data_IF_870900257779
#
_entry.id   IF_870900257779
#
_cell.length_a   1.000
_cell.length_b   1.000
_cell.length_c   1.000
_cell.angle_alpha   90.00
_cell.angle_beta   90.00
_cell.angle_gamma   90.00
#
_symmetry.space_group_name_H-M   'P 1'
#
loop_
_entity.id
_entity.type
_entity.pdbx_description
1 polymer ?
#
# COMPACT_ATOMS: atom_id res chain seq x y z
N UNK A 1 9.28 10.09 7.70
CA UNK A 1 8.77 11.07 6.98
C UNK A 1 8.23 12.23 7.35
N UNK A 2 7.75 13.08 6.80
CA UNK A 2 7.71 14.68 6.89
C UNK A 2 6.09 15.46 6.56
N UNK A 3 5.61 15.68 7.23
CA UNK A 3 4.54 16.02 6.99
C UNK A 3 4.04 17.82 7.18
N UNK A 4 4.40 18.42 6.18
CA UNK A 4 4.65 20.26 6.31
C UNK A 4 5.40 20.64 6.50
N UNK A 5 6.66 19.99 6.24
CA UNK A 5 7.94 19.70 6.59
C UNK A 5 8.51 19.61 7.85
N UNK A 6 7.66 18.90 8.87
CA UNK A 6 7.64 18.47 10.25
C UNK A 6 7.94 17.11 9.54
N UNK A 7 9.37 16.83 10.69
CA UNK A 7 9.71 15.17 10.70
C UNK A 7 8.86 14.87 11.84
N UNK A 8 7.70 13.35 11.64
CA UNK A 8 7.18 12.70 12.78
C UNK A 8 7.12 11.48 12.34
N UNK A 9 6.75 10.22 13.40
CA UNK A 9 7.37 9.04 13.18
C UNK A 9 5.40 8.60 12.30
N UNK A 10 5.26 7.55 11.87
CA UNK A 10 4.24 7.70 11.06
C UNK A 10 2.99 7.07 11.76
N UNK A 11 3.19 6.75 12.86
CA UNK A 11 1.99 6.39 13.80
C UNK A 11 1.59 7.67 13.91
N UNK A 12 2.16 8.71 13.90
CA UNK A 12 1.02 10.06 14.79
C UNK A 12 0.96 10.71 13.52
N UNK A 13 1.43 10.18 12.14
CA UNK A 13 0.80 10.74 10.86
C UNK A 13 -0.75 10.64 10.69
N UNK A 14 -0.85 9.23 10.81
CA UNK A 14 -2.32 8.60 10.66
C UNK A 14 -3.66 9.49 10.43
N UNK A 15 -4.17 9.60 9.84
CA UNK A 15 -5.72 9.81 9.55
C UNK A 15 -5.13 11.46 9.26
N UNK A 16 -3.69 12.04 9.57
CA UNK A 16 -4.14 13.47 8.91
C UNK A 16 -4.12 13.54 7.69
N UNK A 17 -3.91 14.86 7.18
CA UNK A 17 -3.98 15.96 5.92
C UNK A 17 -2.78 16.51 5.89
N UNK A 18 -2.46 16.76 4.65
CA UNK A 18 -1.12 17.88 4.52
C UNK A 18 -0.17 17.44 3.22
N UNK A 19 1.00 17.88 3.08
CA UNK A 19 1.92 17.72 2.15
C UNK A 19 2.81 16.69 2.92
N UNK A 20 2.80 15.70 2.16
CA UNK A 20 3.67 14.09 3.15
C UNK A 20 4.70 13.90 1.70
N UNK A 21 5.87 13.97 2.77
CA UNK A 21 7.17 13.39 2.16
C UNK A 21 7.64 11.78 2.71
N UNK A 22 8.22 11.12 1.87
CA UNK A 22 8.68 10.34 2.67
C UNK A 22 10.12 9.59 1.93
N UNK A 23 11.73 9.68 2.52
CA UNK A 23 12.20 9.82 2.43
C UNK A 23 12.95 8.39 2.81
N UNK A 24 13.71 7.60 1.80
CA UNK A 24 14.11 6.64 2.24
C UNK A 24 15.58 6.52 1.45
N UNK A 25 16.23 6.10 2.94
CA UNK A 25 17.82 6.24 2.46
C UNK A 25 18.51 4.56 2.69
N UNK A 26 19.12 4.54 1.78
CA UNK A 26 19.26 3.09 1.52
C UNK A 26 20.68 2.97 1.85
N UNK A 27 21.39 2.27 2.55
CA UNK A 27 22.91 1.88 2.82
C UNK A 27 23.28 0.63 2.66
N UNK A 28 24.55 0.73 1.94
CA UNK A 28 25.52 -0.75 1.64
C UNK A 28 25.98 -0.80 2.83
N UNK A 29 26.32 -2.16 3.67
CA UNK A 29 27.25 -2.50 4.64
C UNK A 29 28.30 -3.46 4.08
N UNK A 30 28.04 -3.96 2.86
CA UNK A 30 28.66 -5.15 2.18
C UNK A 30 30.31 -4.50 1.44
N UNK A 31 31.28 -4.22 2.51
CA UNK A 31 32.51 -3.33 2.02
C UNK A 31 33.46 -4.35 1.90
N UNK A 32 34.10 -3.62 1.07
CA UNK A 32 36.23 -4.36 1.11
C UNK A 32 36.93 -3.09 0.98
N UNK A 33 38.29 -3.28 0.98
CA UNK A 33 39.06 -2.19 0.32
C UNK A 33 40.42 -2.89 -0.68
N UNK A 34 40.43 -2.45 -2.00
CA UNK A 34 41.19 -2.34 -2.53
C UNK A 34 42.40 -1.50 -3.09
N UNK A 35 43.49 -2.18 -3.37
CA UNK A 35 44.25 -1.05 -3.80
C UNK A 35 44.42 -0.37 -5.49
N UNK A 36 43.68 0.63 -5.84
CA UNK A 36 43.95 1.06 -7.39
C UNK A 36 45.11 2.28 -7.63
N UNK A 37 45.86 1.92 -7.90
CA UNK A 37 47.44 2.68 -8.50
C UNK A 37 47.93 3.31 -7.58
N UNK A 38 48.00 2.05 -6.25
CA UNK A 38 48.90 2.56 -5.16
C UNK A 38 48.13 3.28 -3.86
N UNK A 39 46.90 3.57 -4.26
CA UNK A 39 45.97 4.21 -3.36
C UNK A 39 45.11 3.09 -2.68
N UNK A 40 44.63 2.99 -1.29
CA UNK A 40 43.80 2.40 -1.09
C UNK A 40 41.77 3.36 -0.89
N UNK A 41 41.06 1.74 -1.21
CA UNK A 41 40.34 2.43 -2.02
C UNK A 41 38.42 1.80 -1.07
N UNK A 42 38.01 2.60 -0.71
CA UNK A 42 36.35 1.37 -0.42
C UNK A 42 36.06 0.50 -1.00
N UNK A 43 35.55 -0.51 -1.66
CA UNK A 43 34.98 -0.75 -2.76
C UNK A 43 33.03 -1.63 -1.67
N UNK A 44 32.48 -1.42 -2.70
CA UNK A 44 31.16 -2.47 -2.26
C UNK A 44 30.71 -3.81 -3.19
N UNK A 45 30.50 -4.87 -2.48
CA UNK A 45 29.28 -5.42 -3.24
C UNK A 45 28.15 -4.79 -4.09
N UNK A 46 28.58 -4.68 -5.23
CA UNK A 46 26.95 -4.25 -5.64
C UNK A 46 25.85 -5.21 -5.81
N UNK A 47 24.77 -4.35 -5.16
CA UNK A 47 23.37 -5.35 -5.46
C UNK A 47 22.34 -4.21 -5.86
N UNK A 48 21.65 -5.00 -6.83
CA UNK A 48 20.48 -4.06 -7.09
C UNK A 48 19.29 -4.08 -6.20
N UNK A 49 19.02 -2.69 -5.70
CA UNK A 49 17.46 -2.67 -4.67
C UNK A 49 16.84 -2.04 -5.80
N UNK A 50 15.23 -2.38 -5.24
CA UNK A 50 14.24 -2.56 -6.13
C UNK A 50 13.41 -1.68 -4.56
N UNK A 51 12.97 -0.33 -4.73
CA UNK A 51 11.83 0.35 -3.47
C UNK A 51 10.55 0.48 -4.62
N UNK A 52 9.29 -0.05 -3.75
CA UNK A 52 8.23 0.21 -4.26
C UNK A 52 7.20 1.11 -2.86
N UNK A 53 6.96 2.33 -3.12
CA UNK A 53 6.34 2.86 -2.72
C UNK A 53 4.55 2.87 -3.17
N UNK A 54 3.55 2.39 -1.89
CA UNK A 54 2.17 2.24 -2.62
C UNK A 54 1.77 3.54 -1.69
N UNK A 55 0.73 4.00 -2.39
CA UNK A 55 0.00 4.87 -1.69
C UNK A 55 -1.37 4.59 -1.75
N UNK A 56 -2.57 5.23 -0.97
CA UNK A 56 -3.97 4.95 -0.97
C UNK A 56 -4.48 5.82 -2.01
N UNK A 57 -5.80 5.91 -2.05
CA UNK A 57 -6.64 6.57 -2.59
C UNK A 57 -6.91 7.97 -1.95
N UNK A 58 -6.61 8.09 -1.17
CA UNK A 58 -6.04 9.32 0.38
C UNK A 58 -4.69 10.39 -0.75
N UNK A 59 -3.86 9.95 -1.51
CA UNK A 59 -2.77 10.47 -1.66
C UNK A 59 -3.18 10.89 -3.04
N UNK A 60 -3.01 12.38 -3.56
CA UNK A 60 -2.90 12.88 -4.84
C UNK A 60 -1.62 13.80 -5.11
N UNK A 61 -1.80 14.06 -6.04
CA UNK A 61 -0.26 14.94 -6.55
C UNK A 61 1.72 13.98 -6.29
N UNK A 62 0.99 12.76 -6.91
CA UNK A 62 2.27 11.80 -5.79
C UNK A 62 3.23 12.35 -6.85
N UNK A 63 4.51 12.35 -6.31
CA UNK A 63 5.96 12.55 -7.34
C UNK A 63 7.02 11.99 -7.08
N UNK A 64 7.89 11.72 -7.36
CA UNK A 64 9.07 10.96 -7.73
C UNK A 64 10.45 11.15 -7.99
N UNK A 65 11.03 11.94 -7.78
CA UNK A 65 12.51 12.86 -8.17
C UNK A 65 13.03 11.50 -9.51
N UNK A 66 13.36 10.52 -9.07
CA UNK A 66 14.04 9.04 -10.06
C UNK A 66 13.23 7.98 -9.51
N UNK A 67 12.56 7.59 -10.99
CA UNK A 67 12.16 6.33 -11.32
C UNK A 67 10.79 5.89 -11.82
N UNK A 68 10.06 5.24 -11.62
CA UNK A 68 8.76 4.84 -12.58
C UNK A 68 7.23 5.28 -11.55
N UNK A 69 6.61 6.10 -11.60
CA UNK A 69 4.79 6.33 -10.90
C UNK A 69 4.12 5.59 -12.22
N UNK A 70 3.53 4.61 -11.27
CA UNK A 70 1.87 4.11 -11.90
C UNK A 70 0.80 4.60 -10.87
N UNK A 71 -0.30 5.03 -11.62
CA UNK A 71 -1.62 5.51 -10.67
C UNK A 71 -2.11 4.34 -11.42
N UNK A 72 -3.23 3.28 -10.46
CA UNK A 72 -4.53 2.49 -10.77
C UNK A 72 -5.42 3.17 -9.84
N UNK A 73 -6.78 2.82 -10.19
CA UNK A 73 -8.06 3.70 -9.89
C UNK A 73 -8.02 3.64 -8.29
N UNK A 74 -7.20 3.58 -7.23
CA UNK A 74 -7.63 3.60 -6.19
C UNK A 74 -5.89 3.30 -5.20
N UNK A 75 -4.56 3.36 -6.13
CA UNK A 75 -3.20 3.82 -5.29
C UNK A 75 -2.35 3.94 -6.36
N UNK A 76 -1.59 4.72 -6.14
CA UNK A 76 -0.21 5.14 -6.81
C UNK A 76 1.12 4.37 -6.45
N UNK A 77 1.98 3.94 -7.19
CA UNK A 77 2.66 3.75 -6.63
C UNK A 77 4.10 3.80 -7.75
N UNK A 78 5.21 3.96 -6.58
CA UNK A 78 6.18 4.79 -6.60
C UNK A 78 7.28 3.96 -6.74
N UNK A 79 8.34 3.30 -7.42
CA UNK A 79 9.00 2.44 -8.00
C UNK A 79 10.45 3.16 -8.17
N UNK A 80 11.72 2.58 -7.45
CA UNK A 80 12.98 3.02 -7.63
C UNK A 80 13.93 1.93 -7.85
N UNK A 81 14.96 1.51 -8.50
CA UNK A 81 15.73 1.10 -8.77
C UNK A 81 17.22 1.60 -8.20
N UNK A 82 17.91 1.13 -7.44
CA UNK A 82 19.17 1.70 -7.01
C UNK A 82 20.41 0.60 -6.99
N UNK A 83 21.72 0.88 -6.94
CA UNK A 83 22.77 0.37 -6.47
C UNK A 83 23.55 0.92 -5.45
N UNK A 84 23.32 0.53 -4.11
CA UNK A 84 23.63 1.68 -3.15
C UNK A 84 24.56 1.33 -2.63
N UNK A 85 25.68 2.79 -2.05
CA UNK A 85 26.92 2.66 -1.81
C UNK A 85 27.65 2.57 -3.45
N UNK A 86 27.24 2.26 -4.54
CA UNK A 86 28.41 2.32 -5.61
C UNK A 86 28.35 3.71 -6.40
N UNK A 87 27.46 4.52 -5.83
CA UNK A 87 28.27 5.86 -6.35
C UNK A 87 29.87 6.78 -5.56
N UNK A 88 29.41 6.43 -4.25
CA UNK A 88 30.68 6.45 -3.39
C UNK A 88 31.74 6.24 -3.76
N UNK A 89 31.77 4.57 -4.19
CA UNK A 89 32.62 3.69 -4.77
C UNK A 89 33.38 4.16 -5.81
N UNK A 90 32.83 4.93 -6.51
CA UNK A 90 33.04 5.34 -7.83
C UNK A 90 33.07 6.91 -8.26
N UNK A 91 33.13 7.16 -7.35
CA UNK A 91 33.23 9.01 -6.90
C UNK A 91 34.95 9.25 -7.55
N UNK A 92 34.87 9.96 -8.82
CA UNK A 92 36.06 10.27 -8.89
C UNK A 92 36.46 9.32 -9.86
N UNK A 93 36.12 8.40 -10.31
CA UNK A 93 36.24 7.16 -11.56
C UNK A 93 36.05 7.62 -12.79
N UNK A 94 34.14 8.06 -12.41
CA UNK A 94 33.24 7.90 -13.67
C UNK A 94 33.65 9.10 -14.68
N UNK A 95 33.88 8.95 -15.84
CA UNK A 95 34.00 10.18 -16.62
C UNK A 95 32.80 10.74 -17.10
N UNK A 96 32.89 11.64 -17.18
CA UNK A 96 31.38 13.12 -17.35
C UNK A 96 30.06 12.16 -17.97
N UNK A 97 30.37 11.45 -19.20
CA UNK A 97 29.59 10.54 -20.07
C UNK A 97 28.55 9.84 -19.26
N UNK A 98 28.88 9.60 -17.87
CA UNK A 98 28.27 8.47 -16.94
C UNK A 98 26.93 9.15 -16.62
N UNK A 99 26.80 10.74 -16.71
CA UNK A 99 25.70 11.30 -16.16
C UNK A 99 24.08 10.29 -16.24
N UNK A 100 23.90 9.63 -17.31
CA UNK A 100 22.81 9.00 -17.53
C UNK A 100 22.76 7.37 -16.72
N UNK A 101 23.93 7.13 -15.71
CA UNK A 101 23.68 6.29 -14.94
C UNK A 101 23.24 6.58 -13.27
N UNK A 102 23.81 7.97 -12.69
CA UNK A 102 23.59 8.75 -11.97
C UNK A 102 22.20 8.27 -11.40
N UNK A 103 21.34 8.51 -11.58
CA UNK A 103 20.00 8.17 -11.57
C UNK A 103 19.67 6.43 -10.66
N UNK A 104 20.57 5.50 -11.33
CA UNK A 104 20.26 4.33 -10.86
C UNK A 104 21.52 4.52 -9.51
N UNK A 105 22.25 5.05 -9.51
CA UNK A 105 23.55 5.40 -7.93
C UNK A 105 23.24 6.37 -6.88
N UNK A 106 21.77 6.49 -6.40
CA UNK A 106 21.41 7.14 -5.97
C UNK A 106 21.49 6.51 -4.37
N UNK A 107 21.47 6.75 -3.15
CA UNK A 107 21.49 6.06 -2.25
C UNK A 107 20.37 6.52 -1.39
N UNK A 108 19.46 7.15 -1.94
CA UNK A 108 18.57 7.59 -1.34
C UNK A 108 17.09 7.88 -2.52
N UNK A 109 16.19 7.88 -2.28
CA UNK A 109 14.51 8.16 -2.71
C UNK A 109 14.01 8.73 -1.95
N UNK A 110 13.07 9.76 -2.40
CA UNK A 110 12.28 10.68 -2.04
C UNK A 110 10.61 10.67 -2.83
N UNK A 111 9.52 10.69 -2.35
CA UNK A 111 8.50 10.69 -2.55
C UNK A 111 7.69 11.05 -1.59
N UNK A 112 6.74 12.67 -2.54
CA UNK A 112 6.27 13.47 -2.10
C UNK A 112 4.47 12.96 -2.62
N UNK A 113 3.87 13.57 -1.87
CA UNK A 113 2.19 13.28 -2.25
C UNK A 113 1.57 14.47 -1.24
N UNK A 114 0.40 14.90 -1.50
CA UNK A 114 -0.79 15.85 -0.89
C UNK A 114 -1.77 14.46 -0.60
N UNK A 115 -1.81 14.24 0.73
CA UNK A 115 -2.84 13.68 1.30
C UNK A 115 -4.02 14.15 2.18
N UNK A 116 -5.14 13.72 2.24
CA UNK A 116 -6.25 13.59 2.84
C UNK A 116 -6.49 12.29 4.02
N UNK A 117 -6.48 12.60 5.39
CA UNK A 117 -6.71 11.39 6.10
C UNK A 117 -5.96 9.96 5.80
N UNK A 118 -4.55 10.51 5.71
CA UNK A 118 -3.68 9.82 5.69
C UNK A 118 -3.61 8.20 5.92
N UNK A 119 -3.77 7.18 5.34
CA UNK A 119 -4.01 5.60 5.44
C UNK A 119 -2.34 5.36 5.44
N UNK A 120 -2.10 4.33 6.02
CA UNK A 120 -0.30 3.71 5.87
C UNK A 120 0.34 3.20 4.63
N UNK A 121 1.38 4.14 4.44
CA UNK A 121 1.79 3.64 2.84
C UNK A 121 2.66 2.53 3.31
N UNK A 122 2.47 1.46 2.65
CA UNK A 122 3.45 0.66 2.18
C UNK A 122 4.78 0.72 1.39
N UNK A 123 5.62 0.06 2.06
CA UNK A 123 6.68 0.29 1.55
C UNK A 123 7.46 -1.23 1.10
N UNK A 124 8.27 -1.53 0.07
CA UNK A 124 8.45 -2.95 -0.10
C UNK A 124 10.34 -2.65 -0.90
N UNK A 125 10.65 -2.95 -0.26
CA UNK A 125 12.02 -3.63 -0.68
C UNK A 125 12.58 -5.03 -1.09
N UNK A 126 13.16 -4.88 -2.07
CA UNK A 126 13.69 -6.22 -2.43
C UNK A 126 15.29 -6.27 -3.02
N UNK A 127 16.43 -6.72 -2.73
CA UNK A 127 17.73 -6.51 -3.23
C UNK A 127 18.16 -8.12 -3.59
N UNK A 128 18.97 -7.74 -4.64
CA UNK A 128 19.74 -8.64 -5.70
C UNK A 128 21.36 -8.83 -5.64
N UNK A 129 21.93 -10.06 -5.35
CA UNK A 129 23.34 -9.81 -5.86
C UNK A 129 23.23 -9.27 -7.31
N UNK A 130 24.41 -8.28 -8.08
CA UNK A 130 24.31 -7.69 -8.90
C UNK A 130 25.06 -8.82 -9.81
N UNK A 131 25.66 -9.28 -9.63
CA UNK A 131 26.65 -9.88 -10.84
C UNK A 131 26.12 -10.86 -11.91
N UNK A 132 24.72 -11.79 -11.50
CA UNK A 132 24.02 -12.49 -12.34
C UNK A 132 23.02 -11.65 -13.22
N UNK A 133 22.52 -10.32 -12.53
CA UNK A 133 21.80 -9.38 -12.91
C UNK A 133 22.15 -8.51 -13.94
N UNK A 134 23.52 -8.14 -14.27
CA UNK A 134 24.45 -7.42 -15.47
C UNK A 134 24.68 -8.31 -16.48
N UNK A 135 24.42 -9.60 -16.71
CA UNK A 135 24.78 -9.87 -17.79
C UNK A 135 23.42 -11.18 -18.54
N UNK A 136 21.93 -9.93 -18.31
CA UNK A 136 20.66 -10.63 -18.72
C UNK A 136 20.31 -8.83 -19.54
N UNK A 137 19.80 -8.91 -21.00
CA UNK A 137 19.23 -7.83 -21.06
C UNK A 137 17.86 -7.58 -20.68
N UNK A 138 17.55 -8.09 -19.41
CA UNK A 138 16.62 -7.25 -18.63
C UNK A 138 16.83 -7.05 -17.02
N UNK A 139 17.98 -6.48 -16.71
CA UNK A 139 18.23 -6.05 -15.81
C UNK A 139 17.31 -5.32 -14.77
N UNK A 140 16.18 -4.60 -15.40
CA UNK A 140 15.46 -3.95 -14.64
C UNK A 140 13.87 -4.43 -15.28
N UNK A 141 14.00 -5.59 -14.94
CA UNK A 141 12.64 -6.47 -14.94
C UNK A 141 11.38 -6.24 -13.75
N UNK A 142 10.77 -5.00 -14.15
CA UNK A 142 9.51 -4.49 -13.42
C UNK A 142 8.62 -5.46 -12.99
N UNK A 143 8.27 -6.74 -14.18
CA UNK A 143 7.31 -7.12 -13.99
C UNK A 143 6.92 -7.94 -12.76
N UNK A 144 7.70 -7.90 -11.45
CA UNK A 144 7.56 -8.50 -10.64
C UNK A 144 6.73 -7.18 -9.26
N UNK A 145 7.33 -6.28 -9.83
CA UNK A 145 6.43 -5.04 -9.04
C UNK A 145 5.29 -5.09 -9.56
N UNK A 146 5.06 -5.05 -10.88
CA UNK A 146 3.73 -4.71 -11.52
C UNK A 146 2.72 -6.33 -11.16
N UNK A 147 3.49 -7.33 -11.22
CA UNK A 147 2.72 -8.74 -10.22
C UNK A 147 2.08 -8.39 -8.63
N UNK A 148 2.96 -7.43 -8.26
CA UNK A 148 2.45 -7.33 -7.11
C UNK A 148 1.53 -5.84 -6.75
N UNK A 149 1.83 -5.07 -7.97
CA UNK A 149 0.67 -4.27 -8.03
C UNK A 149 -0.61 -4.46 -7.92
N UNK A 150 -0.83 -5.34 -9.20
CA UNK A 150 -1.71 -6.19 -9.32
C UNK A 150 -2.16 -6.80 -8.41
N UNK A 151 -1.64 -7.77 -7.55
CA UNK A 151 -1.90 -8.14 -6.23
C UNK A 151 -2.47 -7.46 -5.50
N UNK A 152 -1.76 -6.26 -4.88
CA UNK A 152 -2.50 -5.63 -4.09
C UNK A 152 -3.89 -4.92 -4.31
N UNK A 153 -3.85 -4.55 -6.24
CA UNK A 153 -5.25 -4.37 -6.62
C UNK A 153 -6.42 -5.36 -6.26
N UNK A 154 -5.93 -6.33 -6.42
CA UNK A 154 -7.48 -7.85 -6.54
C UNK A 154 -7.42 -7.65 -4.80
N UNK A 155 -6.56 -7.24 -3.50
CA UNK A 155 -6.64 -7.63 -2.54
C UNK A 155 -7.55 -6.80 -1.95
N UNK A 156 -7.22 -5.02 -2.52
CA UNK A 156 -8.10 -4.21 -2.41
C UNK A 156 -9.76 -4.59 -2.81
N UNK A 157 -9.54 -4.49 -3.89
CA UNK A 157 -11.16 -5.12 -4.65
C UNK A 157 -11.69 -6.41 -3.31
N UNK A 158 -11.12 -7.34 -3.17
CA UNK A 158 -11.52 -8.66 -2.44
C UNK A 158 -12.18 -8.08 -1.00
N UNK A 159 -11.26 -6.79 -0.04
CA UNK A 159 -11.57 -6.13 0.93
C UNK A 159 -13.24 -5.45 0.66
N UNK A 160 -13.12 -4.76 -0.54
CA UNK A 160 -14.25 -3.89 -0.53
C UNK A 160 -15.51 -4.83 -1.10
N UNK A 161 -15.28 -5.94 -1.60
CA UNK A 161 -16.55 -7.12 -1.83
C UNK A 161 -16.90 -7.56 -0.66
N UNK A 162 -15.88 -7.86 0.22
CA UNK A 162 -16.27 -8.14 1.43
C UNK A 162 -17.13 -7.55 2.79
N UNK A 163 -16.66 -5.96 2.55
CA UNK A 163 -17.38 -4.97 3.10
C UNK A 163 -18.82 -4.89 2.35
N UNK A 164 -19.21 -4.82 1.04
CA UNK A 164 -20.40 -4.70 0.63
C UNK A 164 -21.19 -5.72 1.16
N UNK A 165 -20.60 -7.05 1.27
CA UNK A 165 -21.27 -8.53 1.64
C UNK A 165 -21.84 -8.30 3.36
N UNK A 166 -20.43 -7.63 4.05
CA UNK A 166 -20.94 -7.50 5.52
C UNK A 166 -22.26 -6.66 5.90
N UNK A 167 -21.96 -5.25 4.51
CA UNK A 167 -23.12 -4.53 4.88
C UNK A 167 -24.83 -5.26 4.77
N UNK A 168 -24.60 -5.91 3.50
CA UNK A 168 -25.96 -6.89 2.83
C UNK A 168 -26.42 -7.63 4.20
N UNK A 169 -24.85 -8.42 4.76
CA UNK A 169 -25.51 -9.42 5.78
C UNK A 169 -26.28 -8.15 6.91
N UNK A 170 -25.86 -7.00 7.15
CA UNK A 170 -26.70 -6.29 8.37
C UNK A 170 -27.92 -6.13 7.96
N UNK A 171 -28.27 -5.45 6.48
CA UNK A 171 -29.64 -5.23 5.61
C UNK A 171 -30.01 -6.82 6.27
N UNK A 172 -29.61 -7.99 5.44
CA UNK A 172 -30.58 -8.90 5.70
C UNK A 172 -31.05 -9.23 7.25
N UNK A 173 -30.33 -8.90 8.01
CA UNK A 173 -30.08 -8.75 9.99
C UNK A 173 -31.43 -8.24 10.64
N UNK A 174 -31.57 -6.82 9.72
CA UNK A 174 -32.49 -5.91 10.16
C UNK A 174 -33.93 -6.56 9.77
N UNK A 175 -33.74 -6.89 8.45
CA UNK A 175 -35.24 -7.66 7.82
C UNK A 175 -35.90 -8.69 8.56
N UNK A 176 -34.24 -9.74 9.02
CA UNK A 176 -34.85 -10.57 9.82
C UNK A 176 -35.55 -10.16 11.16
N UNK A 177 -35.15 -9.35 11.92
CA UNK A 177 -35.54 -8.69 12.72
C UNK A 177 -37.28 -8.16 12.77
N UNK A 178 -37.68 -7.35 11.55
CA UNK A 178 -38.67 -6.80 10.91
C UNK A 178 -39.49 -7.88 10.84
N UNK A 179 -39.01 -8.71 10.73
CA UNK A 179 -40.12 -10.25 9.72
C UNK A 179 -40.46 -10.57 11.51
N UNK A 180 -39.36 -11.20 12.21
CA UNK A 180 -39.94 -11.45 13.48
C UNK A 180 -41.03 -10.64 14.40
N UNK A 181 -40.74 -9.21 14.28
CA UNK A 181 -41.88 -8.45 14.97
C UNK A 181 -43.37 -8.86 14.13
N UNK A 182 -43.22 -8.69 12.98
CA UNK A 182 -44.80 -9.12 12.24
C UNK A 182 -45.28 -10.27 12.73
N UNK A 183 -44.21 -11.02 12.42
CA UNK A 183 -44.69 -12.78 12.97
C UNK A 183 -45.20 -12.32 14.66
N UNK A 184 -44.64 -11.99 15.47
CA UNK A 184 -45.33 -11.72 16.98
C UNK A 184 -46.87 -11.13 16.70
N UNK A 185 -46.91 -10.02 16.06
CA UNK A 185 -48.00 -9.14 15.46
C UNK A 185 -49.28 -9.86 15.25
N UNK A 186 -48.82 -10.31 13.97
CA UNK A 186 -49.76 -12.11 13.83
C UNK A 186 -50.33 -13.31 14.75
N UNK A 187 -49.20 -13.37 15.42
CA UNK A 187 -49.90 -14.00 16.42
C UNK A 187 -50.43 -13.66 17.45
N UNK A 188 -50.06 -12.25 17.69
CA UNK A 188 -51.14 -12.23 18.92
C UNK A 188 -52.51 -11.25 18.22
N UNK A 189 -52.04 -11.14 17.21
CA UNK A 189 -54.31 -11.07 16.66
C UNK A 189 -54.48 -12.14 16.31
N UNK A 190 -54.03 -13.33 15.90
CA UNK A 190 -54.80 -14.50 16.29
C UNK A 190 -55.07 -15.48 17.49
N UNK A 191 -54.34 -14.70 18.54
CA UNK A 191 -54.85 -14.92 19.98
C UNK A 191 -56.03 -14.36 20.30
N UNK A 192 -56.16 -13.22 19.85
CA UNK A 192 -57.06 -12.04 19.87
C UNK A 192 -58.37 -12.28 19.26
N UNK A 193 -58.78 -13.43 17.87
CA UNK A 193 -59.49 -13.96 17.43
C UNK A 193 -59.89 -15.17 18.05
N UNK A 194 -59.04 -15.48 18.62
CA UNK A 194 -59.48 -17.05 19.54
C UNK A 194 -60.29 -16.53 20.90
N UNK A 195 -59.81 -15.34 20.90
CA UNK A 195 -60.43 -15.24 22.69
C UNK A 195 -62.21 -14.59 21.68
N UNK A 196 -62.33 -13.63 20.88
CA UNK A 196 -63.41 -13.37 20.58
C UNK A 196 -64.35 -14.69 19.88
N UNK A 197 -63.72 -15.80 19.62
CA UNK A 197 -64.82 -16.96 19.30
C UNK A 197 -65.14 -17.87 19.93
N UNK A 198 -64.38 -17.62 21.27
CA UNK A 198 -64.50 -18.34 22.30
C UNK A 198 -65.73 -17.85 23.11
N UNK A 199 -65.45 -16.49 23.57
CA UNK A 199 -66.79 -15.43 24.28
C UNK A 199 -67.72 -15.58 23.39
N UNK A 200 -67.90 -15.73 21.72
CA UNK A 200 -68.95 -15.98 21.05
C UNK A 200 -69.92 -17.12 21.50
N UNK A 201 -69.25 -18.57 21.73
CA UNK A 201 -69.56 -19.43 21.33
C UNK A 201 -70.05 -19.81 23.43
N UNK A 202 -69.33 -19.22 24.06
CA UNK A 202 -69.92 -18.78 25.25
C UNK A 202 -71.66 -18.10 25.34
N UNK A 203 -71.46 -16.93 24.21
CA UNK A 203 -73.13 -16.64 24.00
C UNK A 203 -74.28 -17.29 23.66
N UNK A 204 -73.73 -18.52 22.73
CA UNK A 204 -74.31 -18.98 22.31
C UNK A 204 -74.94 -20.17 23.01
N UNK A 205 -74.02 -20.51 24.07
CA UNK A 205 -74.58 -21.71 24.79
C UNK A 205 -75.33 -21.41 25.95
N UNK A 206 -75.35 -20.02 26.31
CA UNK A 206 -75.94 -19.25 27.26
C UNK A 206 -77.83 -19.29 27.08
#
# INVERSE_FOLDING_TARGET
YTLDGETTPLENLLGKSGHLTIRIDLTNNETGTVTVNGAERTVVTPFITAVGVVLGEDASHVTLEHGLLESAAKSTVAAFVTLPGVRGALSGLLPDSFSAAEDYLQDSVTVEADVENLSAPQILLASAASAEALGQDNVFDLSSIHSLTDGISQLNDAMQQLLSGASQLVDGMAQLDSGAVALLDGASQLNSGLDQLTGGLDTLTS
#
